data_IF_957958127242
#
_entry.id   IF_957958127242
#
_cell.length_a   1.000
_cell.length_b   1.000
_cell.length_c   1.000
_cell.angle_alpha   90.00
_cell.angle_beta   90.00
_cell.angle_gamma   90.00
#
_symmetry.space_group_name_H-M   'P 1'
#
loop_
_entity.id
_entity.type
_entity.pdbx_description
1 polymer ?
#
# COMPACT_ATOMS: atom_id res chain seq x y z
N UNK A 1 8.10 -29.01 -15.80
CA UNK A 1 8.61 -28.77 -14.13
C UNK A 1 9.16 -27.66 -14.10
N UNK A 2 8.42 -26.41 -13.69
CA UNK A 2 9.84 -25.21 -13.62
C UNK A 2 9.43 -24.76 -11.69
N UNK A 3 10.42 -25.21 -11.62
CA UNK A 3 10.44 -24.75 -10.03
C UNK A 3 11.34 -23.23 -9.87
N UNK A 4 10.28 -22.58 -9.13
CA UNK A 4 10.76 -21.25 -8.53
C UNK A 4 11.41 -21.65 -7.45
N UNK A 5 12.84 -20.59 -7.14
CA UNK A 5 13.74 -20.31 -5.84
C UNK A 5 12.60 -19.46 -5.12
N UNK A 6 12.19 -20.32 -3.67
CA UNK A 6 11.38 -19.47 -2.79
C UNK A 6 11.91 -18.46 -2.31
N UNK A 7 11.17 -17.27 -2.62
CA UNK A 7 11.90 -15.72 -2.11
C UNK A 7 11.93 -15.67 -0.87
N UNK A 8 13.09 -15.62 -0.32
CA UNK A 8 13.31 -16.26 1.36
C UNK A 8 13.48 -15.12 2.21
N UNK A 9 13.39 -13.81 1.34
CA UNK A 9 12.57 -12.91 2.15
C UNK A 9 11.96 -11.70 0.70
N UNK A 10 11.00 -10.68 1.09
CA UNK A 10 9.92 -9.93 0.01
C UNK A 10 10.89 -8.65 0.28
N UNK A 11 11.22 -7.68 -0.90
CA UNK A 11 11.72 -6.38 -1.02
C UNK A 11 10.85 -5.58 0.17
N UNK A 12 11.12 -5.49 1.46
CA UNK A 12 10.32 -4.56 1.87
C UNK A 12 10.79 -3.16 1.94
N UNK A 13 10.05 -2.05 1.23
CA UNK A 13 10.01 -0.76 0.56
C UNK A 13 9.72 0.11 1.74
N UNK A 14 10.10 0.84 2.95
CA UNK A 14 9.31 1.95 4.38
C UNK A 14 8.92 3.03 2.62
N UNK A 15 7.98 4.09 3.13
CA UNK A 15 7.31 4.42 1.83
C UNK A 15 6.50 5.87 3.18
N UNK A 16 7.19 7.04 2.86
CA UNK A 16 6.76 8.08 3.61
C UNK A 16 5.77 8.91 2.77
N UNK A 17 4.32 9.32 2.90
CA UNK A 17 3.53 10.19 2.01
C UNK A 17 3.44 11.24 2.36
N UNK A 18 4.21 12.16 1.39
CA UNK A 18 4.56 13.70 2.01
C UNK A 18 3.37 13.91 0.03
N UNK A 19 3.05 15.05 0.42
CA UNK A 19 2.44 15.95 -0.88
C UNK A 19 3.04 15.59 -2.18
N UNK A 20 4.47 15.09 -2.30
CA UNK A 20 5.33 14.87 -3.77
C UNK A 20 5.19 13.17 -4.35
N UNK A 21 5.46 13.16 -5.15
CA UNK A 21 5.75 11.90 -5.49
C UNK A 21 7.19 11.33 -5.23
N UNK A 22 7.05 10.00 -4.75
CA UNK A 22 8.29 9.35 -4.24
C UNK A 22 8.69 8.26 -5.50
N UNK A 23 9.42 7.86 -5.57
CA UNK A 23 10.12 6.95 -6.99
C UNK A 23 11.16 6.60 -5.69
N UNK A 24 11.20 5.03 -5.88
CA UNK A 24 11.87 3.73 -5.41
C UNK A 24 12.43 2.34 -6.54
N UNK A 25 13.88 2.65 -7.02
CA UNK A 25 14.18 1.95 -7.96
C UNK A 25 14.88 0.54 -7.09
N UNK A 26 14.93 -0.55 -7.63
CA UNK A 26 15.19 -2.05 -6.96
C UNK A 26 15.88 -3.08 -7.88
N UNK A 27 16.41 -3.81 -7.94
CA UNK A 27 17.29 -4.82 -8.04
C UNK A 27 16.64 -6.39 -7.55
N UNK A 28 16.45 -7.26 -8.60
CA UNK A 28 15.87 -8.53 -7.99
C UNK A 28 17.13 -9.11 -7.81
N UNK A 29 17.79 -9.64 -6.44
CA UNK A 29 18.45 -10.39 -5.98
C UNK A 29 18.50 -11.79 -6.73
N UNK A 30 17.48 -12.43 -7.35
CA UNK A 30 17.59 -13.48 -7.83
C UNK A 30 18.02 -13.73 -9.66
N UNK A 31 17.28 -12.58 -10.43
CA UNK A 31 16.99 -12.75 -12.14
C UNK A 31 17.94 -11.42 -12.16
N UNK A 32 18.63 -10.55 -11.23
CA UNK A 32 19.15 -9.24 -11.70
C UNK A 32 18.40 -8.28 -12.40
N UNK A 33 17.16 -8.12 -12.58
CA UNK A 33 16.15 -7.07 -13.22
C UNK A 33 15.89 -6.29 -12.11
N UNK A 34 15.94 -5.03 -13.19
CA UNK A 34 15.77 -3.96 -12.39
C UNK A 34 14.26 -3.85 -12.93
N UNK A 35 13.54 -2.66 -11.18
CA UNK A 35 12.31 -2.45 -11.69
C UNK A 35 11.98 -1.32 -10.45
N UNK A 36 11.26 -0.29 -10.68
CA UNK A 36 11.07 0.48 -9.43
C UNK A 36 9.19 0.86 -8.92
N UNK A 37 9.09 1.43 -7.84
CA UNK A 37 7.83 1.21 -7.04
C UNK A 37 7.94 3.19 -7.25
N UNK A 38 6.32 3.53 -7.81
CA UNK A 38 6.07 4.90 -7.54
C UNK A 38 5.12 5.29 -6.71
N UNK A 39 5.35 5.58 -5.41
CA UNK A 39 4.17 6.41 -4.63
C UNK A 39 3.23 7.84 -4.92
N UNK A 40 1.55 7.76 -5.57
CA UNK A 40 1.01 9.20 -6.07
C UNK A 40 0.59 9.17 -4.92
N UNK A 41 0.99 10.25 -4.42
CA UNK A 41 -0.03 10.85 -2.97
C UNK A 41 -1.54 11.60 -3.65
N UNK A 42 -1.30 12.42 -4.84
CA UNK A 42 -2.39 12.66 -5.51
C UNK A 42 -3.53 12.39 -5.84
N UNK A 43 -3.41 11.00 -5.85
CA UNK A 43 -4.86 10.05 -5.39
C UNK A 43 -5.30 9.72 -4.58
N UNK A 44 -4.55 9.89 -3.33
CA UNK A 44 -5.20 9.33 -1.91
C UNK A 44 -5.86 10.62 -1.74
N UNK A 45 -7.56 9.84 -1.27
CA UNK A 45 -8.35 10.75 -0.30
C UNK A 45 -8.21 10.59 0.89
N UNK A 46 -8.49 11.25 1.31
CA UNK A 46 -8.76 11.68 2.95
C UNK A 46 -10.11 10.79 3.36
N UNK A 47 -9.97 9.93 4.89
CA UNK A 47 -11.00 8.88 5.02
C UNK A 47 -12.03 9.85 5.39
N UNK A 48 -13.38 9.91 5.19
CA UNK A 48 -14.36 10.77 5.99
C UNK A 48 -14.36 9.43 6.28
N UNK A 49 -16.18 10.68 7.89
CA UNK A 49 -17.13 9.72 8.86
C UNK A 49 -17.90 9.06 7.87
N UNK A 50 -18.43 9.90 6.98
CA UNK A 50 -19.57 9.52 5.58
C UNK A 50 -19.10 8.38 4.89
N UNK A 51 -17.87 8.16 4.60
CA UNK A 51 -17.39 7.07 3.83
C UNK A 51 -17.16 5.90 5.27
N UNK A 52 -16.89 5.98 6.23
CA UNK A 52 -16.87 5.16 7.55
C UNK A 52 -18.47 4.62 7.79
N UNK A 53 -18.94 5.42 8.14
CA UNK A 53 -20.69 5.23 7.88
C UNK A 53 -21.63 4.64 6.96
N UNK A 54 -21.30 4.95 5.90
CA UNK A 54 -22.12 4.08 4.48
C UNK A 54 -20.59 2.80 4.48
N UNK A 55 -19.50 2.65 5.25
CA UNK A 55 -18.92 1.20 4.85
C UNK A 55 -18.05 1.21 3.42
N UNK A 56 -18.32 2.10 3.00
CA UNK A 56 -17.04 2.28 2.36
C UNK A 56 -15.58 2.33 2.17
N UNK A 57 -14.58 1.58 1.46
CA UNK A 57 -13.35 1.36 1.51
C UNK A 57 -12.82 2.73 0.40
N UNK A 58 -11.74 3.63 1.39
CA UNK A 58 -11.59 4.73 0.65
C UNK A 58 -10.13 4.47 0.31
N UNK A 59 -9.40 4.59 -0.73
CA UNK A 59 -7.94 4.52 -1.33
C UNK A 59 -7.37 5.82 -0.68
N UNK A 60 -6.83 5.33 0.22
CA UNK A 60 -5.45 6.02 0.86
C UNK A 60 -3.79 6.49 0.39
N UNK A 61 -4.09 5.34 -0.64
CA UNK A 61 -2.37 5.31 -1.62
C UNK A 61 -2.62 4.70 -2.80
N UNK A 62 -2.29 5.00 -3.82
CA UNK A 62 -1.73 4.67 -5.14
C UNK A 62 -0.37 4.39 -5.18
N UNK A 63 -0.05 3.15 -5.74
CA UNK A 63 1.44 2.45 -6.04
C UNK A 63 1.33 2.05 -7.58
N UNK A 64 2.26 2.90 -7.94
CA UNK A 64 2.96 2.60 -9.23
C UNK A 64 3.88 1.25 -9.55
N UNK A 65 3.56 -0.18 -9.68
CA UNK A 65 4.94 -1.34 -9.61
C UNK A 65 5.43 -1.71 -11.01
N UNK A 66 6.69 -0.98 -11.32
CA UNK A 66 7.08 -1.89 -12.60
C UNK A 66 7.90 -2.56 -12.15
N UNK A 67 7.67 -3.79 -12.44
CA UNK A 67 8.71 -5.19 -12.57
C UNK A 67 8.27 -6.02 -11.61
N UNK A 68 7.75 -5.64 -10.60
CA UNK A 68 7.07 -6.48 -9.02
C UNK A 68 5.82 -6.30 -9.12
N UNK A 69 5.22 -7.47 -8.28
CA UNK A 69 3.78 -7.36 -7.86
C UNK A 69 4.34 -7.33 -6.00
N UNK A 70 3.24 -6.33 -5.28
CA UNK A 70 2.96 -6.39 -4.13
C UNK A 70 2.42 -7.64 -3.59
N UNK A 71 2.90 -8.05 -2.37
CA UNK A 71 2.46 -9.61 -1.80
C UNK A 71 1.45 -9.12 -0.51
N UNK A 72 2.19 -8.38 -0.01
CA UNK A 72 1.92 -7.62 1.67
C UNK A 72 1.99 -6.07 1.64
N UNK A 73 0.81 -5.20 2.47
CA UNK A 73 1.02 -4.18 2.90
C UNK A 73 0.88 -3.78 4.69
N UNK A 74 1.86 -3.15 4.89
CA UNK A 74 2.04 -2.90 6.23
C UNK A 74 2.01 -1.47 6.74
N UNK A 75 0.46 -1.04 7.48
CA UNK A 75 0.80 0.34 7.77
C UNK A 75 1.74 0.64 8.82
N UNK A 76 2.12 1.71 8.89
CA UNK A 76 3.36 2.26 9.60
C UNK A 76 2.96 3.27 10.70
N UNK A 77 3.74 4.09 11.36
CA UNK A 77 3.22 5.32 12.11
C UNK A 77 2.90 6.77 11.47
N UNK A 78 2.89 7.83 11.92
CA UNK A 78 2.62 8.86 11.03
C UNK A 78 1.55 9.79 10.95
N UNK A 79 0.37 8.66 10.72
CA UNK A 79 -1.42 9.25 10.72
C UNK A 79 -1.39 10.36 11.10
N UNK A 80 -2.26 10.90 10.92
CA UNK A 80 -2.94 12.18 11.31
C UNK A 80 -4.81 11.82 10.81
N UNK A 81 -5.44 12.62 12.20
CA UNK A 81 -6.68 12.19 12.21
C UNK A 81 -7.34 13.82 12.58
N UNK A 82 -8.32 14.17 11.77
CA UNK A 82 -9.20 15.67 12.81
C UNK A 82 -10.64 14.46 13.43
N UNK A 83 -10.75 15.37 14.29
CA UNK A 83 -11.60 15.19 15.13
C UNK A 83 -12.97 16.19 14.64
N UNK A 84 -13.74 15.96 13.94
CA UNK A 84 -14.93 17.17 13.36
C UNK A 84 -15.55 17.58 14.81
N UNK A 85 -16.10 16.98 15.42
CA UNK A 85 -16.92 17.14 16.79
C UNK A 85 -16.55 17.86 18.07
N UNK A 86 -14.84 17.78 18.27
CA UNK A 86 -14.32 17.95 19.37
C UNK A 86 -12.90 19.37 18.82
N UNK A 87 -12.81 19.60 17.56
CA UNK A 87 -11.71 20.43 16.69
C UNK A 87 -10.48 20.20 17.15
N UNK A 88 -10.45 18.52 17.42
CA UNK A 88 -8.64 18.03 18.17
C UNK A 88 -8.42 17.53 16.80
N UNK A 89 -6.99 17.97 16.38
CA UNK A 89 -6.02 17.33 15.57
C UNK A 89 -5.06 16.04 16.45
N UNK A 90 -5.20 15.17 16.21
CA UNK A 90 -4.55 14.19 16.57
C UNK A 90 -3.57 13.10 15.79
N UNK A 91 -2.12 13.46 16.08
CA UNK A 91 -1.04 13.89 15.07
C UNK A 91 -0.19 12.19 15.41
N UNK A 92 0.65 12.06 14.48
CA UNK A 92 1.64 10.22 14.50
C UNK A 92 0.71 9.29 14.99
N UNK A 93 -0.35 9.04 14.82
CA UNK A 93 -1.05 8.13 15.05
C UNK A 93 -0.58 7.00 14.44
N UNK A 94 0.18 5.75 15.87
CA UNK A 94 1.07 4.85 15.10
C UNK A 94 -0.17 3.26 14.44
N UNK A 95 -0.02 2.85 13.67
CA UNK A 95 -0.93 1.96 12.75
C UNK A 95 0.49 0.22 12.95
N UNK A 96 1.03 0.73 13.52
CA UNK A 96 2.47 -0.33 13.96
C UNK A 96 1.84 -1.68 14.65
N UNK A 97 1.54 -2.85 13.87
CA UNK A 97 0.96 -3.98 14.86
C UNK A 97 -0.64 -4.27 14.82
N UNK A 98 -0.97 -5.66 14.50
CA UNK A 98 -2.02 -6.21 14.54
C UNK A 98 -3.21 -6.06 15.01
N UNK A 99 -2.60 -5.22 16.37
CA UNK A 99 -3.70 -5.15 17.38
C UNK A 99 -5.25 -4.10 16.79
N UNK A 100 -4.68 -2.56 16.05
CA UNK A 100 -5.92 -2.07 15.54
C UNK A 100 -6.42 -2.01 14.17
N UNK A 101 -6.08 -3.60 13.98
CA UNK A 101 -6.43 -4.09 12.62
C UNK A 101 -7.57 -5.22 12.68
N UNK A 102 -8.71 -4.97 12.01
CA UNK A 102 -9.20 -6.04 11.81
C UNK A 102 -9.53 -6.03 10.27
N UNK A 103 -9.39 -7.47 9.38
CA UNK A 103 -9.84 -8.43 8.48
C UNK A 103 -8.70 -7.30 7.62
N UNK A 104 -7.40 -7.99 7.37
CA UNK A 104 -6.60 -7.69 6.57
C UNK A 104 -6.52 -8.39 5.39
N UNK A 105 -7.17 -8.02 4.07
CA UNK A 105 -7.17 -9.26 3.07
C UNK A 105 -6.51 -8.76 2.03
N UNK A 106 -5.79 -9.27 0.89
CA UNK A 106 -5.72 -8.91 -0.28
C UNK A 106 -6.45 -8.85 -1.57
N UNK A 107 -6.81 -7.85 -2.12
CA UNK A 107 -7.98 -8.02 -3.51
C UNK A 107 -7.55 -8.89 -4.43
N UNK A 108 -8.31 -9.23 -5.35
CA UNK A 108 -8.00 -10.06 -6.84
C UNK A 108 -6.93 -9.15 -7.64
N UNK A 109 -7.07 -7.93 -7.52
CA UNK A 109 -6.33 -7.67 -8.11
C UNK A 109 -4.94 -6.81 -7.30
N UNK A 110 -4.61 -7.46 -6.26
CA UNK A 110 -3.47 -7.07 -5.76
C UNK A 110 -3.30 -5.89 -4.60
N UNK A 111 -4.67 -5.32 -4.60
CA UNK A 111 -4.71 -3.89 -3.67
C UNK A 111 -4.71 -4.64 -2.30
N UNK A 112 -4.77 -4.26 -0.70
CA UNK A 112 -4.85 -4.56 0.64
C UNK A 112 -5.81 -3.47 0.93
N UNK A 113 -7.03 -4.74 1.70
CA UNK A 113 -7.68 -3.73 2.32
C UNK A 113 -7.61 -4.44 3.64
N UNK A 114 -8.21 -3.32 4.32
CA UNK A 114 -8.27 -3.37 5.92
C UNK A 114 -9.06 -2.10 6.51
N UNK A 115 -9.59 -3.18 7.68
CA UNK A 115 -10.58 -1.82 8.81
C UNK A 115 -9.76 -1.52 9.64
N UNK A 116 -9.61 -0.55 10.02
CA UNK A 116 -8.60 0.04 11.23
C UNK A 116 -9.87 0.72 12.15
N UNK A 117 -9.39 0.43 13.67
CA UNK A 117 -10.25 0.95 15.04
C UNK A 117 -9.54 2.24 15.08
N UNK A 118 -10.22 3.59 15.34
CA UNK A 118 -9.59 4.69 15.96
C UNK A 118 -9.99 4.99 16.83
N UNK A 119 -9.68 4.69 18.21
CA UNK A 119 -10.35 4.91 19.17
C UNK A 119 -10.89 6.47 19.82
N UNK A 120 -11.60 6.78 20.25
CA UNK A 120 -12.46 6.86 21.69
C UNK A 120 -13.90 6.29 21.62
N UNK A 121 -14.30 6.59 19.95
CA UNK A 121 -15.94 6.06 19.96
C UNK A 121 -15.84 5.08 18.76
N UNK A 122 -16.96 3.88 19.09
CA UNK A 122 -16.32 2.53 18.00
C UNK A 122 -16.57 3.05 16.25
N UNK A 123 -15.55 4.11 15.79
CA UNK A 123 -15.44 4.37 14.42
C UNK A 123 -14.65 3.58 13.60
N UNK A 124 -14.79 2.83 12.68
CA UNK A 124 -14.45 1.58 12.16
C UNK A 124 -14.47 2.56 10.38
N UNK A 125 -12.41 2.37 10.08
CA UNK A 125 -12.57 3.26 8.97
C UNK A 125 -11.71 2.34 7.78
N UNK A 126 -12.12 1.72 6.88
CA UNK A 126 -11.87 0.97 5.80
C UNK A 126 -11.15 1.58 4.64
N UNK A 127 -9.87 1.01 5.37
CA UNK A 127 -8.70 1.40 3.99
C UNK A 127 -8.39 0.31 2.83
N UNK A 128 -8.16 1.30 1.70
CA UNK A 128 -7.73 0.36 0.58
C UNK A 128 -6.60 0.94 0.00
N UNK A 129 -5.82 -0.09 0.08
CA UNK A 129 -4.03 0.31 -0.67
C UNK A 129 -4.11 -0.09 -2.20
N UNK A 130 -3.69 0.93 -3.26
CA UNK A 130 -3.96 -0.07 -4.66
C UNK A 130 -2.79 0.28 -5.14
N UNK A 131 -2.38 -1.05 -5.70
CA UNK A 131 -0.57 -1.12 -6.69
C UNK A 131 -1.09 -1.66 -8.12
N UNK A 132 -1.00 -0.77 -9.08
CA UNK A 132 -1.02 -1.06 -10.45
C UNK A 132 0.02 -1.75 -10.80
N UNK A 133 0.29 -2.75 -11.35
CA UNK A 133 1.35 -3.63 -12.05
C UNK A 133 1.67 -2.99 -12.79
N UNK A 134 2.97 -3.04 -14.15
CA UNK A 134 3.02 -2.64 -15.31
C UNK A 134 4.45 -3.79 -15.30
N UNK A 135 4.19 -3.70 -16.56
CA UNK A 135 5.55 -5.13 -16.57
C UNK A 135 6.17 -4.11 -17.92
N UNK A 136 7.73 -4.14 -18.25
CA UNK A 136 8.53 -3.58 -19.43
C UNK A 136 7.69 -4.11 -20.17
N UNK A 137 7.41 -3.56 -21.69
CA UNK A 137 7.61 -4.56 -22.74
C UNK A 137 8.35 -4.77 -23.35
N UNK A 138 9.02 -6.02 -22.59
CA UNK A 138 10.29 -7.01 -23.47
C UNK A 138 9.99 -7.36 -25.03
N UNK A 139 9.57 -6.70 -25.62
CA UNK A 139 10.23 -6.56 -27.25
C UNK A 139 11.81 -7.49 -26.70
N UNK A 140 12.11 -7.90 -27.00
CA UNK A 140 13.66 -8.88 -27.03
C UNK A 140 13.34 -10.19 -27.72
N UNK A 141 14.24 -9.92 -28.93
CA UNK A 141 14.59 -11.20 -29.92
C UNK A 141 15.35 -12.38 -28.91
N UNK A 142 14.97 -13.69 -29.20
CA UNK A 142 15.28 -14.91 -27.98
C UNK A 142 16.24 -15.04 -29.14
N UNK A 143 17.53 -14.65 -29.67
CA UNK A 143 18.29 -15.61 -30.33
C UNK A 143 19.26 -16.42 -29.98
N UNK A 144 18.88 -17.97 -29.64
CA UNK A 144 19.45 -18.92 -29.28
C UNK A 144 20.76 -18.73 -30.43
N UNK A 145 22.01 -19.29 -29.72
CA UNK A 145 22.82 -19.99 -30.91
C UNK A 145 22.59 -21.12 -31.42
#
# INVERSE_FOLDING_TARGET
MRIFPKISKPLQVNLEIDDESTHVDYKCKLCGNEGGLTLNPSEATPLTLEDSMAGRFTFVVEFECLGCKSTEFVYGSGWKAFSMPHDTLFENIDFTGQSNFEGVDLDENGGSRATVMISTSVIFFRLQIRSIERTRSHESPLKFP
#
